data_IF_606339790238
#
_entry.id   IF_606339790238
#
_cell.length_a   1.000
_cell.length_b   1.000
_cell.length_c   1.000
_cell.angle_alpha   90.00
_cell.angle_beta   90.00
_cell.angle_gamma   90.00
#
_symmetry.space_group_name_H-M   'P 1'
#
loop_
_entity.id
_entity.type
_entity.pdbx_description
1 polymer ?
#
# COMPACT_ATOMS: atom_id res chain seq x y z
N UNK A 1 2.67 21.09 -13.10
CA UNK A 1 3.64 20.66 -12.05
C UNK A 1 4.65 19.77 -13.30
N UNK A 2 5.65 19.76 -13.11
CA UNK A 2 7.13 19.31 -13.40
C UNK A 2 7.65 18.80 -12.02
N UNK A 3 8.11 17.66 -12.58
CA UNK A 3 8.80 16.99 -11.77
C UNK A 3 10.23 16.15 -12.36
N UNK A 4 11.70 16.38 -11.76
CA UNK A 4 13.01 15.81 -12.08
C UNK A 4 12.67 14.39 -11.95
N UNK A 5 13.55 13.71 -13.02
CA UNK A 5 14.16 12.10 -13.32
C UNK A 5 13.50 11.58 -11.82
N UNK A 6 14.69 12.11 -10.26
CA UNK A 6 14.77 11.86 -9.23
C UNK A 6 13.74 11.75 -8.28
N UNK A 7 12.61 12.95 -8.53
CA UNK A 7 11.88 13.34 -8.43
C UNK A 7 10.56 12.39 -7.94
N UNK A 8 10.55 11.82 -9.36
CA UNK A 8 8.86 11.00 -9.87
C UNK A 8 9.63 9.64 -9.72
N UNK A 9 10.96 8.80 -9.83
CA UNK A 9 11.28 7.70 -9.63
C UNK A 9 11.36 6.85 -7.98
N UNK A 10 11.69 8.56 -7.08
CA UNK A 10 11.58 7.99 -5.55
C UNK A 10 10.15 7.84 -5.32
N UNK A 11 8.96 8.80 -5.50
CA UNK A 11 7.93 8.06 -5.44
C UNK A 11 7.17 7.12 -5.98
N UNK A 12 7.73 6.41 -7.25
CA UNK A 12 7.16 5.54 -8.16
C UNK A 12 8.02 4.44 -7.60
N UNK A 13 9.39 4.36 -7.08
CA UNK A 13 9.86 3.03 -6.21
C UNK A 13 9.55 2.76 -4.58
N UNK A 14 8.91 4.24 -4.20
CA UNK A 14 8.50 4.21 -2.85
C UNK A 14 6.93 3.58 -2.61
N UNK A 15 5.86 3.51 -3.67
CA UNK A 15 4.95 3.21 -4.06
C UNK A 15 5.04 1.52 -4.73
N UNK A 16 5.68 1.24 -5.21
CA UNK A 16 6.35 -0.29 -5.60
C UNK A 16 7.21 -0.88 -4.63
N UNK A 17 8.14 -0.52 -4.05
CA UNK A 17 8.42 -0.71 -2.46
C UNK A 17 7.35 -1.35 -1.18
N UNK A 18 6.60 -0.15 -1.21
CA UNK A 18 5.26 -0.06 -0.28
C UNK A 18 4.48 -1.76 -0.53
N UNK A 19 3.55 -1.77 -2.09
CA UNK A 19 3.16 -3.07 -2.27
C UNK A 19 3.70 -4.16 -1.93
N UNK A 20 5.35 -4.10 -2.43
CA UNK A 20 6.01 -5.39 -2.02
C UNK A 20 6.25 -5.92 -0.60
N UNK A 21 5.83 -4.81 0.07
CA UNK A 21 6.17 -5.09 1.91
C UNK A 21 4.87 -5.93 2.40
N UNK A 22 3.73 -5.26 1.46
CA UNK A 22 2.11 -5.29 2.19
C UNK A 22 2.06 -6.53 1.81
N UNK A 23 2.16 -7.03 0.42
CA UNK A 23 2.16 -8.32 0.11
C UNK A 23 2.92 -9.58 1.03
N UNK A 24 4.02 -9.10 1.20
CA UNK A 24 5.12 -9.99 1.65
C UNK A 24 4.76 -10.14 3.47
N UNK A 25 4.06 -9.41 4.37
CA UNK A 25 3.37 -8.92 5.54
C UNK A 25 2.53 -9.57 5.33
N UNK A 26 1.87 -9.71 4.46
CA UNK A 26 -0.04 -10.46 4.75
C UNK A 26 0.56 -12.15 4.52
N UNK A 27 1.76 -12.65 3.72
CA UNK A 27 1.65 -13.86 3.60
C UNK A 27 2.37 -14.19 5.01
N UNK A 28 3.51 -13.27 5.17
CA UNK A 28 3.77 -13.66 6.60
C UNK A 28 2.95 -14.28 7.91
N UNK A 29 1.99 -12.85 8.00
CA UNK A 29 0.77 -13.46 9.12
C UNK A 29 0.30 -14.30 8.92
N UNK A 30 -0.11 -14.33 7.94
CA UNK A 30 -1.03 -16.24 7.75
C UNK A 30 -0.23 -17.09 8.07
N UNK A 31 0.91 -17.40 7.45
CA UNK A 31 2.12 -18.31 7.38
C UNK A 31 3.09 -18.66 9.37
N UNK A 32 3.17 -17.38 9.94
CA UNK A 32 3.40 -17.47 11.19
C UNK A 32 2.07 -17.64 12.36
N UNK A 33 0.49 -17.37 11.86
CA UNK A 33 -0.35 -17.17 12.67
C UNK A 33 0.02 -18.67 13.76
N UNK A 34 -0.19 -19.83 13.31
CA UNK A 34 0.28 -21.10 14.03
C UNK A 34 0.93 -20.96 15.01
N UNK A 35 2.06 -19.96 15.09
CA UNK A 35 3.37 -19.93 16.01
C UNK A 35 3.23 -19.14 17.08
N UNK A 36 1.79 -18.05 17.65
CA UNK A 36 1.54 -17.94 18.64
C UNK A 36 0.24 -19.05 19.22
N UNK A 37 -0.05 -18.29 20.30
CA UNK A 37 -1.22 -18.90 21.40
C UNK A 37 -2.44 -18.87 20.32
N UNK A 38 -3.08 -19.88 20.46
CA UNK A 38 -4.55 -20.36 20.29
C UNK A 38 -5.78 -18.73 19.64
N UNK A 39 -5.97 -18.33 21.22
CA UNK A 39 -6.17 -16.90 21.26
C UNK A 39 -6.34 -16.07 20.67
N UNK A 40 -4.87 -15.73 20.13
CA UNK A 40 -4.56 -14.57 19.40
C UNK A 40 -4.17 -14.65 17.91
N UNK A 41 -4.60 -15.87 17.37
CA UNK A 41 -4.65 -16.03 16.35
C UNK A 41 -5.51 -15.58 15.19
N UNK A 42 -6.55 -15.23 15.72
CA UNK A 42 -7.69 -14.49 14.79
C UNK A 42 -7.01 -13.21 14.34
N UNK A 43 -6.54 -12.44 15.38
CA UNK A 43 -5.86 -10.75 15.22
C UNK A 43 -4.77 -11.15 14.13
N UNK A 44 -4.35 -12.21 13.97
CA UNK A 44 -2.94 -12.17 12.93
C UNK A 44 -3.33 -12.33 11.34
N UNK A 45 -4.90 -13.30 11.66
CA UNK A 45 -5.94 -13.52 10.09
C UNK A 45 -6.15 -11.98 9.99
N UNK A 46 -6.79 -11.56 10.42
CA UNK A 46 -7.02 -9.88 10.90
C UNK A 46 -5.61 -8.82 10.04
N UNK A 47 -4.83 -9.51 10.77
CA UNK A 47 -3.56 -8.44 10.24
C UNK A 47 -3.58 -8.63 8.57
N UNK A 48 -3.44 -9.89 8.87
CA UNK A 48 -3.15 -9.99 6.70
C UNK A 48 -4.06 -9.70 5.96
N UNK A 49 -5.85 -10.06 6.60
CA UNK A 49 -6.65 -9.38 5.67
C UNK A 49 -6.30 -7.76 5.42
N UNK A 50 -6.09 -6.62 6.48
CA UNK A 50 -5.68 -5.66 6.32
C UNK A 50 -4.72 -4.84 5.13
N UNK A 51 -3.34 -5.51 5.36
CA UNK A 51 -2.50 -5.64 4.82
C UNK A 51 -2.75 -6.07 3.36
N UNK A 52 -3.23 -7.13 2.73
CA UNK A 52 -3.86 -7.38 1.42
C UNK A 52 -4.67 -5.75 0.70
N UNK A 53 -5.56 -6.08 1.65
CA UNK A 53 -6.57 -4.90 1.10
C UNK A 53 -5.73 -3.61 0.97
N UNK A 54 -4.94 -3.18 1.88
CA UNK A 54 -4.08 -1.94 1.48
C UNK A 54 -3.24 -2.20 0.37
N UNK A 55 -2.57 -3.32 0.32
CA UNK A 55 -1.46 -4.10 -0.86
C UNK A 55 -2.45 -3.58 -2.23
N UNK A 56 -3.38 -3.85 -2.59
CA UNK A 56 -4.59 -3.58 -3.23
C UNK A 56 -4.78 -2.18 -3.81
N UNK A 57 -4.92 -1.50 -2.59
CA UNK A 57 -5.16 -0.12 -3.22
C UNK A 57 -4.02 1.17 -3.56
N UNK A 58 -2.79 0.45 -2.55
CA UNK A 58 -1.32 0.67 -2.92
C UNK A 58 -1.29 0.75 -4.00
N UNK A 59 -1.29 -0.54 -4.77
CA UNK A 59 -1.13 -0.94 -6.59
C UNK A 59 -2.36 0.14 -7.53
N UNK A 60 -3.56 0.72 -6.97
CA UNK A 60 -4.54 1.45 -7.39
C UNK A 60 -3.26 2.66 -7.41
N UNK A 61 -3.08 2.83 -6.12
CA UNK A 61 -2.48 4.62 -6.08
C UNK A 61 -1.16 4.20 -7.19
N UNK A 62 -0.27 3.52 -7.33
CA UNK A 62 0.90 3.15 -8.22
C UNK A 62 0.51 3.34 -9.58
N UNK A 63 -0.65 2.78 -9.85
CA UNK A 63 -1.17 2.84 -11.53
C UNK A 63 -1.28 4.31 -11.87
N UNK A 64 -2.22 4.86 -10.93
CA UNK A 64 -2.69 6.38 -10.77
C UNK A 64 -1.28 7.23 -10.62
N UNK A 65 -0.69 6.95 -9.98
CA UNK A 65 1.03 7.79 -10.20
C UNK A 65 1.54 7.59 -11.58
N UNK A 66 1.62 6.45 -12.38
CA UNK A 66 2.60 6.40 -13.03
C UNK A 66 1.81 7.03 -14.65
N UNK A 67 0.09 7.03 -14.31
CA UNK A 67 -0.75 6.99 -15.56
C UNK A 67 -0.76 9.05 -15.10
N UNK A 68 -0.31 9.96 -14.39
CA UNK A 68 -0.29 10.42 -14.02
C UNK A 68 0.38 11.66 -14.73
N UNK A 69 1.56 11.16 -15.03
CA UNK A 69 2.60 11.88 -15.40
C UNK A 69 3.62 11.17 -16.68
N UNK A 70 3.86 11.90 -17.76
CA UNK A 70 4.53 11.70 -18.79
C UNK A 70 6.21 12.91 -18.75
N UNK A 71 6.95 11.66 -19.56
CA UNK A 71 8.13 12.59 -20.05
C UNK A 71 8.43 13.32 -21.02
N UNK A 72 8.56 14.46 -20.44
CA UNK A 72 8.95 15.24 -21.65
C UNK A 72 9.72 15.37 -22.54
N UNK A 73 9.49 15.60 -23.53
CA UNK A 73 10.22 15.25 -24.50
C UNK A 73 10.86 13.71 -25.15
N UNK A 74 10.04 12.72 -25.27
CA UNK A 74 9.91 11.57 -25.37
C UNK A 74 10.83 11.11 -26.41
N UNK A 75 11.41 12.14 -27.25
CA UNK A 75 11.51 11.62 -28.93
C UNK A 75 13.58 11.69 -29.06
N UNK A 76 14.09 11.87 -27.86
CA UNK A 76 15.84 12.06 -27.88
C UNK A 76 15.89 10.90 -26.05
N UNK A 77 15.88 9.48 -26.64
CA UNK A 77 16.45 8.89 -25.59
C UNK A 77 16.28 8.45 -24.14
N UNK A 78 16.24 7.30 -23.44
CA UNK A 78 16.35 6.95 -22.01
C UNK A 78 17.24 7.60 -21.19
N UNK A 79 17.32 9.03 -21.06
CA UNK A 79 17.86 9.48 -20.17
C UNK A 79 17.43 10.57 -18.77
N UNK A 80 18.44 9.77 -18.18
CA UNK A 80 17.83 10.44 -16.34
C UNK A 80 18.07 12.04 -16.28
N UNK A 81 18.22 12.83 -17.45
CA UNK A 81 18.04 14.54 -17.41
C UNK A 81 16.83 14.29 -18.07
N UNK A 82 15.58 13.60 -18.04
CA UNK A 82 14.25 14.14 -18.62
C UNK A 82 13.14 14.29 -17.47
N UNK A 83 12.57 16.16 -17.83
CA UNK A 83 11.99 16.10 -16.91
C UNK A 83 10.02 15.52 -17.14
N UNK A 84 9.74 14.65 -15.53
CA UNK A 84 7.77 14.46 -15.88
C UNK A 84 7.23 15.47 -15.65
N UNK A 85 6.06 15.48 -16.72
CA UNK A 85 5.14 16.38 -16.60
C UNK A 85 3.46 15.91 -16.56
N UNK A 86 2.75 16.54 -15.84
CA UNK A 86 1.36 16.16 -15.71
C UNK A 86 1.00 15.68 -17.16
N UNK A 87 0.39 14.79 -17.29
CA UNK A 87 -0.54 13.60 -18.01
C UNK A 87 -1.64 14.37 -18.72
N UNK A 88 -1.96 14.49 -19.97
CA UNK A 88 -2.98 15.11 -20.25
C UNK A 88 -4.57 14.66 -20.49
N UNK A 89 -4.37 13.32 -20.02
CA UNK A 89 -5.47 12.55 -20.17
C UNK A 89 -5.96 12.20 -18.55
N UNK A 90 -5.06 11.87 -17.99
CA UNK A 90 -4.93 11.41 -16.32
C UNK A 90 -4.88 12.15 -15.30
N UNK A 91 -5.23 12.10 -14.07
CA UNK A 91 -4.88 12.90 -13.14
C UNK A 91 -4.78 12.21 -11.58
N UNK A 92 -3.72 12.30 -11.23
CA UNK A 92 -3.47 11.60 -9.37
C UNK A 92 -4.66 11.25 -9.01
N UNK A 93 -5.35 10.13 -8.57
CA UNK A 93 -6.26 9.88 -7.60
C UNK A 93 -6.25 9.59 -6.40
N UNK A 94 -5.99 10.23 -5.81
CA UNK A 94 -6.33 10.41 -3.94
C UNK A 94 -7.31 9.62 -3.11
N UNK A 95 -8.51 9.40 -3.83
CA UNK A 95 -9.78 8.64 -3.41
C UNK A 95 -9.48 7.37 -3.30
N UNK A 96 -8.68 6.54 -3.97
CA UNK A 96 -8.28 5.34 -3.58
C UNK A 96 -7.45 5.29 -1.83
N UNK A 97 -7.13 5.99 -0.87
CA UNK A 97 -6.41 6.28 0.18
C UNK A 97 -7.67 5.73 1.04
N UNK A 98 -8.79 7.11 0.59
CA UNK A 98 -9.82 6.72 1.13
C UNK A 98 -11.04 5.66 1.53
N UNK A 99 -11.06 5.04 0.02
CA UNK A 99 -11.57 4.02 -0.07
C UNK A 99 -10.71 2.93 1.11
N UNK A 100 -9.33 2.81 0.75
CA UNK A 100 -8.89 1.83 1.79
C UNK A 100 -9.10 2.42 3.13
N UNK A 101 -8.95 3.04 3.66
CA UNK A 101 -9.04 3.48 5.03
C UNK A 101 -10.60 3.37 5.43
N UNK A 102 -11.66 3.73 4.59
CA UNK A 102 -12.66 3.07 4.68
C UNK A 102 -13.16 1.53 5.18
N UNK A 103 -12.16 0.48 5.27
CA UNK A 103 -12.25 -0.86 5.39
C UNK A 103 -10.92 -1.25 6.39
N UNK A 104 -9.91 -0.47 6.35
CA UNK A 104 -9.35 -0.58 7.16
C UNK A 104 -9.06 -0.18 8.22
N UNK A 105 -9.16 1.04 8.64
CA UNK A 105 -9.51 2.00 10.05
C UNK A 105 -10.61 0.57 11.17
N UNK A 106 -11.77 0.48 10.59
CA UNK A 106 -12.41 -0.43 11.13
C UNK A 106 -11.68 -2.00 11.74
N UNK A 107 -11.31 -2.62 10.45
CA UNK A 107 -10.70 -3.47 10.61
C UNK A 107 -9.43 -3.67 11.74
N UNK A 108 -8.96 -2.44 12.20
CA UNK A 108 -7.51 -2.35 12.73
C UNK A 108 -8.31 -1.98 14.06
N UNK A 109 -9.56 -1.36 14.52
CA UNK A 109 -9.97 -1.20 15.82
C UNK A 109 -10.84 -3.26 15.84
N UNK A 110 -11.11 -3.76 15.00
CA UNK A 110 -11.40 -5.12 15.07
C UNK A 110 -10.45 -6.06 15.51
N UNK A 111 -9.11 -5.96 15.51
CA UNK A 111 -8.15 -6.25 15.43
C UNK A 111 -7.34 -6.14 17.14
N UNK A 112 -7.31 -5.03 17.42
CA UNK A 112 -7.48 -4.63 18.72
C UNK A 112 -8.23 -5.17 19.76
N UNK A 113 -9.18 -4.90 19.74
CA UNK A 113 -10.59 -5.92 20.11
C UNK A 113 -9.91 -7.63 20.79
N UNK A 114 -9.96 -8.09 19.49
CA UNK A 114 -9.70 -9.41 19.58
C UNK A 114 -8.19 -9.45 20.25
N UNK A 115 -7.52 -9.06 20.28
CA UNK A 115 -6.22 -9.00 21.07
C UNK A 115 -6.54 -8.79 22.68
N UNK A 116 -7.68 -7.53 22.85
CA UNK A 116 -8.06 -7.14 24.11
C UNK A 116 -8.79 -8.24 24.71
N UNK A 117 -9.35 -9.03 24.06
CA UNK A 117 -10.75 -10.04 24.54
C UNK A 117 -9.92 -11.17 24.80
N UNK A 118 -8.93 -11.54 23.74
CA UNK A 118 -7.83 -12.56 24.29
C UNK A 118 -7.37 -12.34 25.32
N UNK A 119 -6.56 -11.48 25.57
CA UNK A 119 -5.69 -11.10 26.68
C UNK A 119 -6.21 -11.32 28.45
N UNK A 120 -7.53 -10.86 28.08
CA UNK A 120 -8.48 -10.52 29.46
C UNK A 120 -9.00 -12.25 29.40
N UNK A 121 -9.44 -13.65 28.71
CA UNK A 121 -9.66 -14.34 28.58
C UNK A 121 -8.77 -15.33 29.42
N UNK A 122 -7.66 -14.98 29.36
CA UNK A 122 -6.35 -15.31 30.28
C UNK A 122 -5.95 -14.73 31.52
N UNK A 123 -7.01 -14.60 31.87
CA UNK A 123 -7.08 -14.02 33.78
C UNK A 123 -8.21 -15.49 34.33
#
# INVERSE_FOLDING_TARGET
MELSFLQYNIVYNLFSLTIAVMFAAGIYFVATAGRIAERYRPAMYVSALIVFVAGYHYFRIFQSWDAAFELAGAGSGMGRGGTYTAASDHVFNEAYRYADWLLTVPLLIVELYIVTKARDAAK
#
